data_IF_426815158394
#
_entry.id   IF_426815158394
#
_cell.length_a   1.000
_cell.length_b   1.000
_cell.length_c   1.000
_cell.angle_alpha   90.00
_cell.angle_beta   90.00
_cell.angle_gamma   90.00
#
_symmetry.space_group_name_H-M   'P 1'
#
loop_
_entity.id
_entity.type
_entity.pdbx_description
1 polymer ?
#
# COMPACT_ATOMS: atom_id res chain seq x y z
N UNK A 1 -1.59 -20.11 4.67
CA UNK A 1 -0.36 -19.83 4.08
C UNK A 1 -0.35 -18.37 4.21
N UNK A 2 0.34 -17.70 4.92
CA UNK A 2 0.57 -15.89 4.59
C UNK A 2 1.07 -15.74 3.31
N UNK A 3 -0.08 -14.57 2.87
CA UNK A 3 0.27 -13.96 1.69
C UNK A 3 1.77 -13.22 1.36
N UNK A 4 2.37 -13.04 0.58
CA UNK A 4 3.70 -12.18 0.38
C UNK A 4 2.88 -11.01 0.16
N UNK A 5 3.93 -9.78 0.92
CA UNK A 5 3.29 -7.96 0.51
C UNK A 5 4.05 -7.59 -0.67
N UNK A 6 3.03 -6.80 -1.58
CA UNK A 6 3.74 -6.57 -2.25
C UNK A 6 4.31 -4.73 -2.95
N UNK A 7 5.35 -4.67 -3.14
CA UNK A 7 5.82 -4.02 -3.44
C UNK A 7 5.50 -2.40 -3.68
N UNK A 8 5.34 -1.30 -3.01
CA UNK A 8 4.78 -0.07 -3.70
C UNK A 8 5.33 0.37 -4.85
N UNK A 9 4.59 0.77 -5.62
CA UNK A 9 5.00 1.37 -6.47
C UNK A 9 5.32 3.08 -6.43
N UNK A 10 6.68 3.64 -6.93
CA UNK A 10 6.78 5.11 -6.96
C UNK A 10 5.40 6.18 -7.53
N UNK A 11 5.22 6.92 -6.96
CA UNK A 11 4.55 7.91 -7.56
C UNK A 11 4.97 8.68 -8.23
N UNK A 12 4.09 9.28 -9.74
CA UNK A 12 5.06 9.55 -10.95
C UNK A 12 4.04 10.28 -11.17
N UNK A 13 4.42 11.24 -12.49
CA UNK A 13 3.25 11.97 -13.43
C UNK A 13 3.29 11.21 -14.37
N UNK A 14 2.21 10.17 -13.86
CA UNK A 14 1.56 9.15 -15.37
C UNK A 14 0.09 10.24 -15.56
N UNK A 15 0.15 10.05 -16.71
CA UNK A 15 -0.92 10.74 -17.72
C UNK A 15 -2.33 10.33 -17.52
N UNK A 16 -2.09 9.09 -16.37
CA UNK A 16 -3.40 8.54 -15.91
C UNK A 16 -3.59 8.94 -14.22
N UNK A 17 -3.22 9.75 -13.45
CA UNK A 17 -2.93 9.77 -12.29
C UNK A 17 -4.15 10.73 -11.88
N UNK A 18 -4.89 9.54 -11.62
CA UNK A 18 -6.38 10.52 -11.30
C UNK A 18 -6.22 11.17 -9.90
N UNK A 19 -5.72 10.36 -8.48
CA UNK A 19 -5.41 10.23 -7.30
C UNK A 19 -4.51 10.84 -6.30
N UNK A 20 -4.69 12.25 -6.60
CA UNK A 20 -3.78 13.15 -5.84
C UNK A 20 -3.43 12.17 -4.23
N UNK A 21 -1.76 11.78 -4.49
CA UNK A 21 -1.00 11.71 -3.10
C UNK A 21 -0.42 12.40 -2.27
N UNK A 22 -0.93 13.02 -1.46
CA UNK A 22 0.49 14.58 -0.79
C UNK A 22 0.22 15.52 -1.41
N UNK A 23 1.50 16.00 -0.71
CA UNK A 23 2.03 17.27 -1.56
C UNK A 23 3.03 16.78 -3.01
N UNK A 24 3.40 16.35 -3.31
CA UNK A 24 4.05 15.52 -4.85
C UNK A 24 3.86 14.59 -5.62
N UNK A 25 2.73 13.41 -5.28
CA UNK A 25 2.70 12.38 -5.86
C UNK A 25 1.35 12.19 -6.20
N UNK A 26 1.24 10.94 -6.89
CA UNK A 26 -0.02 10.66 -7.78
C UNK A 26 -0.06 9.40 -7.98
N UNK A 27 -1.35 8.73 -7.73
CA UNK A 27 -1.53 7.17 -8.35
C UNK A 27 -2.98 7.41 -9.35
N UNK A 28 -2.82 6.15 -10.07
CA UNK A 28 -4.07 5.89 -11.20
C UNK A 28 -5.23 5.28 -9.89
N UNK A 29 -6.61 5.78 -10.93
CA UNK A 29 -7.96 5.36 -9.81
C UNK A 29 -7.89 4.04 -9.59
N UNK A 30 -8.14 3.69 -8.42
CA UNK A 30 -8.22 2.13 -7.57
C UNK A 30 -6.74 2.12 -7.27
N UNK A 31 -5.98 2.82 -6.77
CA UNK A 31 -5.11 2.46 -6.49
C UNK A 31 -4.71 3.31 -4.69
N UNK A 32 -4.13 2.65 -3.69
CA UNK A 32 -4.13 3.37 -2.39
C UNK A 32 -2.75 3.96 -2.27
N UNK A 33 -2.86 5.58 -1.87
CA UNK A 33 -1.75 6.22 -1.56
C UNK A 33 -1.07 5.41 -0.12
N UNK A 34 0.34 5.29 0.05
CA UNK A 34 1.16 5.22 0.55
C UNK A 34 2.19 6.33 1.14
N UNK A 35 2.26 6.15 2.42
CA UNK A 35 3.92 7.09 2.65
C UNK A 35 5.07 6.01 2.90
N UNK A 36 5.75 6.16 2.31
CA UNK A 36 6.90 5.53 2.50
C UNK A 36 7.90 6.34 3.84
N UNK A 37 8.96 5.68 4.26
CA UNK A 37 9.62 5.79 4.88
C UNK A 37 10.41 6.91 5.28
N UNK A 38 10.60 7.64 4.04
CA UNK A 38 11.17 9.04 3.89
C UNK A 38 10.21 10.30 3.95
N UNK A 39 9.25 10.27 4.14
CA UNK A 39 8.24 10.93 3.11
C UNK A 39 8.04 11.32 2.25
N UNK A 40 8.21 10.05 0.92
CA UNK A 40 8.10 10.32 -0.18
C UNK A 40 6.71 9.08 0.00
N UNK A 41 6.02 9.76 -1.43
CA UNK A 41 4.60 8.28 -2.06
C UNK A 41 4.73 7.44 -2.81
N UNK A 42 4.19 6.47 -1.83
CA UNK A 42 3.79 5.18 -2.97
C UNK A 42 2.78 4.47 -3.63
N UNK A 43 2.25 4.12 -4.29
CA UNK A 43 0.98 3.37 -4.87
C UNK A 43 0.95 1.91 -4.88
N UNK A 44 0.21 1.90 -3.97
CA UNK A 44 -0.30 0.47 -3.53
C UNK A 44 -1.57 0.26 -4.53
N UNK A 45 -1.17 -1.41 -5.59
CA UNK A 45 -2.32 -1.65 -6.37
C UNK A 45 -4.35 -1.91 -5.65
N UNK A 46 -3.81 -2.15 -4.72
CA UNK A 46 -4.94 -2.63 -3.49
C UNK A 46 -5.82 -1.48 -3.53
N UNK A 47 -6.90 -0.83 -4.14
CA UNK A 47 -7.81 0.04 -3.42
C UNK A 47 -8.07 -0.36 -1.95
N UNK A 48 -8.30 -0.56 -1.36
CA UNK A 48 -8.70 -0.67 0.07
C UNK A 48 -7.36 -1.60 1.15
N UNK A 49 -5.72 -1.45 0.38
CA UNK A 49 -4.73 -1.94 1.06
C UNK A 49 -4.38 -1.35 2.06
N UNK A 50 -3.73 -2.40 3.23
CA UNK A 50 -3.32 -1.84 4.20
C UNK A 50 -1.78 -1.50 3.58
N UNK A 51 -1.10 -0.08 4.07
CA UNK A 51 0.28 0.73 3.86
C UNK A 51 0.95 -0.41 4.97
N UNK A 52 2.36 -0.64 4.61
CA UNK A 52 3.03 -1.44 5.86
C UNK A 52 3.70 -0.65 6.08
N UNK A 53 4.51 -0.54 7.64
CA UNK A 53 5.15 0.27 8.63
C UNK A 53 6.38 0.45 7.92
N UNK A 54 7.20 -0.59 7.37
CA UNK A 54 8.44 -0.67 6.46
C UNK A 54 7.83 0.72 4.83
N UNK A 55 7.30 0.80 4.23
CA UNK A 55 6.68 2.06 3.60
C UNK A 55 7.18 1.45 2.30
N UNK A 56 7.38 0.49 1.79
CA UNK A 56 7.69 -0.03 0.96
C UNK A 56 7.24 -0.75 0.36
N UNK A 57 5.87 -1.90 1.35
CA UNK A 57 5.13 -2.60 0.87
C UNK A 57 3.84 -2.27 1.59
N UNK A 58 2.48 -2.74 0.69
CA UNK A 58 1.34 -3.21 1.21
C UNK A 58 0.85 -4.25 1.25
N UNK A 59 -0.41 -4.47 1.95
CA UNK A 59 -1.25 -5.93 1.83
C UNK A 59 -2.13 -5.54 1.01
N UNK A 60 -3.06 -6.45 0.55
CA UNK A 60 -4.55 -6.52 -0.07
C UNK A 60 -5.42 -6.00 1.61
N UNK A 61 -6.59 -5.69 0.77
CA UNK A 61 -7.95 -5.43 1.64
C UNK A 61 -7.89 -6.70 2.91
N UNK A 62 -8.14 -6.53 4.20
CA UNK A 62 -8.44 -7.52 5.25
C UNK A 62 -7.42 -8.20 5.54
N UNK A 63 -6.35 -7.45 5.39
CA UNK A 63 -4.80 -7.76 5.89
C UNK A 63 -3.77 -6.89 6.04
N UNK A 64 -2.95 -7.36 7.16
CA UNK A 64 -2.07 -6.53 7.77
C UNK A 64 -0.75 -7.14 7.83
N UNK A 65 0.47 -6.53 7.51
CA UNK A 65 1.57 -6.73 7.07
C UNK A 65 1.98 -7.12 8.55
N UNK A 66 2.88 -8.43 8.85
CA UNK A 66 3.18 -8.86 9.80
C UNK A 66 4.62 -8.25 10.19
N UNK A 67 4.45 -8.37 11.75
CA UNK A 67 5.67 -7.54 12.14
C UNK A 67 7.16 -7.42 11.61
N UNK A 68 7.54 -9.00 10.65
CA UNK A 68 9.30 -8.82 9.85
C UNK A 68 8.65 -7.79 8.85
N UNK A 69 7.33 -7.43 8.24
CA UNK A 69 7.41 -7.41 6.79
C UNK A 69 7.70 -8.47 5.60
N UNK A 70 7.83 -9.87 6.06
CA UNK A 70 7.55 -10.67 4.84
C UNK A 70 6.68 -11.06 4.58
N UNK A 71 5.25 -10.80 5.47
CA UNK A 71 4.05 -11.57 5.24
C UNK A 71 2.90 -10.48 5.30
N UNK A 72 1.81 -10.53 4.59
CA UNK A 72 0.08 -10.39 4.91
C UNK A 72 -0.25 -11.45 5.82
N UNK A 73 -0.94 -11.24 7.10
CA UNK A 73 -2.00 -11.58 7.91
C UNK A 73 -3.12 -11.50 7.62
N UNK A 74 -4.20 -12.19 7.68
CA UNK A 74 -5.35 -11.15 8.01
C UNK A 74 -5.57 -11.05 9.11
N UNK A 75 -6.28 -9.84 9.05
CA UNK A 75 -6.71 -9.25 10.35
C UNK A 75 -7.96 -9.66 10.72
N UNK A 76 -7.78 -10.10 12.03
CA UNK A 76 -8.70 -11.26 12.69
C UNK A 76 -9.95 -10.63 13.72
N UNK A 77 -10.20 -10.18 12.57
CA UNK A 77 -11.28 -8.91 13.16
C UNK A 77 -12.49 -9.75 11.99
N UNK A 78 -11.92 -10.19 10.76
CA UNK A 78 -13.12 -10.76 9.62
C UNK A 78 -12.88 -12.39 9.86
N UNK A 79 -13.35 -12.77 11.31
CA UNK A 79 -13.33 -13.92 11.59
C UNK A 79 -13.91 -14.03 12.95
N UNK A 80 -14.98 -13.46 13.18
CA UNK A 80 -15.98 -12.81 14.18
C UNK A 80 -17.26 -13.00 13.55
#
# INVERSE_FOLDING_TARGET
RRAPPVPLRATGTHPGGLVPCGASGSCRGGQRCCQARGGSWGCCPFAQGSCCSDGRHCCPAGSRCTAGGWGCSPQRWDLL
#
